data_IF_508961017683
#
_entry.id   IF_508961017683
#
_cell.length_a   1.000
_cell.length_b   1.000
_cell.length_c   1.000
_cell.angle_alpha   90.00
_cell.angle_beta   90.00
_cell.angle_gamma   90.00
#
_symmetry.space_group_name_H-M   'P 1'
#
loop_
_entity.id
_entity.type
_entity.pdbx_description
1 polymer ?
#
# COMPACT_ATOMS: atom_id res chain seq x y z
N UNK A 1 12.86 32.37 3.93
CA UNK A 1 12.46 32.27 5.45
C UNK A 1 12.66 30.94 5.55
N UNK A 2 13.80 29.89 6.21
CA UNK A 2 13.81 28.49 6.55
C UNK A 2 12.38 27.83 7.15
N UNK A 3 11.67 28.67 8.43
CA UNK A 3 10.72 28.26 8.99
C UNK A 3 9.37 28.32 8.32
N UNK A 4 8.91 29.19 6.81
CA UNK A 4 8.30 29.01 6.72
C UNK A 4 8.09 28.20 5.02
N UNK A 5 9.51 27.52 4.53
CA UNK A 5 9.71 26.34 4.03
C UNK A 5 9.45 24.55 4.69
N UNK A 6 9.78 25.12 6.11
CA UNK A 6 9.24 23.92 6.65
C UNK A 6 8.30 23.34 7.01
N UNK A 7 7.25 24.84 7.45
CA UNK A 7 5.78 24.77 7.98
C UNK A 7 4.80 24.34 6.54
N UNK A 8 5.45 24.59 5.56
CA UNK A 8 5.17 24.36 4.04
C UNK A 8 4.92 22.74 3.82
N UNK A 9 6.32 22.23 4.03
CA UNK A 9 6.76 20.84 3.78
C UNK A 9 5.72 20.04 4.44
N UNK A 10 5.86 20.48 6.06
CA UNK A 10 4.85 19.51 7.08
C UNK A 10 3.48 19.62 6.40
N UNK A 11 2.86 20.63 6.13
CA UNK A 11 1.54 20.29 5.83
C UNK A 11 1.13 20.06 4.42
N UNK A 12 1.97 19.48 3.20
CA UNK A 12 1.89 19.48 1.74
C UNK A 12 1.75 17.79 2.69
N UNK A 13 3.47 16.91 3.29
CA UNK A 13 3.29 16.14 3.92
C UNK A 13 1.82 15.21 4.70
N UNK A 14 1.48 16.03 5.40
CA UNK A 14 0.52 15.75 6.82
C UNK A 14 -0.61 15.54 5.26
N UNK A 15 -1.25 16.36 4.64
CA UNK A 15 -2.17 16.32 3.70
C UNK A 15 -2.02 15.31 2.77
N UNK A 16 -1.07 14.85 2.18
CA UNK A 16 -0.81 13.45 1.80
C UNK A 16 -0.98 12.01 2.75
N UNK A 17 0.16 12.15 3.52
CA UNK A 17 -0.17 11.37 4.52
C UNK A 17 -1.85 10.96 4.74
N UNK A 18 -2.76 11.84 4.96
CA UNK A 18 -3.86 12.05 4.92
C UNK A 18 -4.87 11.07 4.12
N UNK A 19 -4.44 11.43 2.78
CA UNK A 19 -4.60 11.04 1.84
C UNK A 19 -4.32 9.30 1.74
N UNK A 20 -3.18 8.80 1.95
CA UNK A 20 -2.88 7.69 1.65
C UNK A 20 -3.13 6.68 3.15
N UNK A 21 -3.55 7.39 3.81
CA UNK A 21 -4.20 6.69 5.55
C UNK A 21 -5.45 6.02 4.52
N UNK A 22 -6.24 7.20 4.13
CA UNK A 22 -7.53 6.76 3.56
C UNK A 22 -7.52 5.92 2.67
N UNK A 23 -6.62 5.64 1.57
CA UNK A 23 -6.50 4.49 1.10
C UNK A 23 -6.22 3.32 1.39
N UNK A 24 -5.20 3.05 2.49
CA UNK A 24 -4.83 1.68 3.12
C UNK A 24 -6.15 1.77 3.94
N UNK A 25 -7.07 2.06 4.41
CA UNK A 25 -8.19 2.03 5.89
C UNK A 25 -8.64 0.56 4.87
N UNK A 26 -9.00 1.00 3.60
CA UNK A 26 -9.66 -0.37 2.57
C UNK A 26 -9.77 -1.28 3.30
N UNK A 27 -10.63 -1.89 2.77
CA UNK A 27 -10.71 -3.66 3.51
C UNK A 27 -11.08 -4.70 2.44
N UNK A 28 -11.43 -3.80 1.38
CA UNK A 28 -11.73 -4.58 -0.27
C UNK A 28 -10.11 -5.10 -0.36
N UNK A 29 -10.49 -6.63 -0.41
CA UNK A 29 -9.62 -7.94 -0.55
C UNK A 29 -9.64 -8.30 -2.38
N UNK A 30 -10.76 -7.87 -3.03
CA UNK A 30 -11.46 -8.49 -4.27
C UNK A 30 -12.28 -9.85 -4.28
N UNK A 31 -12.88 -10.67 -5.06
CA UNK A 31 -13.91 -11.26 -5.01
C UNK A 31 -14.26 -12.42 -5.96
N UNK A 32 -12.65 -12.29 -7.01
CA UNK A 32 -12.44 -13.01 -7.94
C UNK A 32 -10.71 -12.80 -8.29
N UNK A 33 -10.43 -13.23 -9.00
CA UNK A 33 -8.46 -13.76 -9.01
C UNK A 33 -8.64 -12.07 -9.78
N UNK A 34 -9.42 -11.65 -11.02
CA UNK A 34 -9.30 -10.16 -11.76
C UNK A 34 -9.03 -9.36 -10.94
N UNK A 35 -10.42 -8.94 -10.22
CA UNK A 35 -10.12 -7.91 -8.98
C UNK A 35 -9.42 -8.33 -8.03
N UNK A 36 -8.92 -9.07 -7.77
CA UNK A 36 -7.57 -8.96 -6.76
C UNK A 36 -6.60 -8.38 -7.45
N UNK A 37 -6.12 -9.16 -8.61
CA UNK A 37 -4.91 -8.57 -9.50
C UNK A 37 -5.20 -7.21 -9.63
N UNK A 38 -6.41 -6.67 -9.81
CA UNK A 38 -6.47 -4.94 -10.36
C UNK A 38 -5.97 -4.34 -8.92
N UNK A 39 -6.31 -4.73 -7.50
CA UNK A 39 -6.18 -4.11 -6.51
C UNK A 39 -4.44 -4.12 -6.36
N UNK A 40 -4.09 -5.54 -6.31
CA UNK A 40 -2.46 -5.86 -6.19
C UNK A 40 -2.11 -4.55 -7.23
N UNK A 41 -2.47 -4.00 -8.59
CA UNK A 41 -1.61 -3.15 -9.15
C UNK A 41 -1.71 -1.66 -9.00
N UNK A 42 -2.85 -1.54 -7.83
CA UNK A 42 -3.67 0.06 -7.44
C UNK A 42 -2.44 -0.05 -5.91
N UNK A 43 -2.71 -1.28 -5.29
CA UNK A 43 -1.71 -1.06 -4.22
C UNK A 43 -0.22 -1.10 -4.67
N UNK A 44 0.49 -1.71 -5.72
CA UNK A 44 1.89 -1.06 -5.85
C UNK A 44 1.94 0.24 -6.35
N UNK A 45 1.16 1.16 -7.26
CA UNK A 45 1.31 2.50 -7.63
C UNK A 45 1.23 3.47 -5.68
N UNK A 46 0.30 2.95 -4.76
CA UNK A 46 0.32 3.81 -3.47
C UNK A 46 1.82 2.78 -2.86
N UNK A 47 2.34 1.77 -3.10
CA UNK A 47 3.81 1.45 -2.08
C UNK A 47 4.53 2.72 -3.20
N UNK A 48 4.74 2.61 -4.82
CA UNK A 48 5.92 3.29 -5.36
C UNK A 48 5.66 5.40 -4.87
N UNK A 49 4.38 5.15 -4.65
CA UNK A 49 3.90 7.13 -4.25
C UNK A 49 4.76 6.86 -2.36
N UNK A 50 4.46 6.05 -1.41
CA UNK A 50 4.71 6.18 -0.39
C UNK A 50 6.56 5.98 -0.44
N UNK A 51 7.21 5.52 -1.16
CA UNK A 51 8.43 5.29 -1.49
C UNK A 51 9.32 6.96 -2.31
N UNK A 52 8.60 6.97 -3.06
CA UNK A 52 8.97 8.55 -3.40
C UNK A 52 8.82 9.84 -2.38
N UNK A 53 7.96 9.68 -1.80
CA UNK A 53 7.69 10.68 -0.66
C UNK A 53 8.68 10.35 0.45
N UNK A 54 9.93 9.86 0.78
CA UNK A 54 10.53 9.22 1.63
C UNK A 54 11.91 10.58 1.62
N UNK A 55 12.38 10.91 0.26
CA UNK A 55 13.20 11.95 0.36
C UNK A 55 12.56 13.23 0.51
N UNK A 56 11.28 13.78 0.42
CA UNK A 56 11.11 14.81 1.00
C UNK A 56 10.39 15.20 2.36
N UNK A 57 10.61 13.98 3.38
CA UNK A 57 10.12 14.13 4.60
C UNK A 57 11.82 13.83 5.00
N UNK A 58 12.79 12.93 4.75
CA UNK A 58 14.35 13.61 4.91
C UNK A 58 14.69 14.62 4.63
N UNK A 59 14.41 15.64 3.64
CA UNK A 59 14.66 16.77 3.25
C UNK A 59 13.77 17.63 4.54
N UNK A 60 12.65 17.46 5.17
CA UNK A 60 11.83 18.31 5.90
C UNK A 60 12.65 18.02 7.29
N UNK A 61 13.13 16.45 7.97
CA UNK A 61 13.73 16.49 8.88
C UNK A 61 15.06 16.85 8.77
N UNK A 62 15.83 17.37 7.86
CA UNK A 62 16.78 17.94 7.92
C UNK A 62 16.62 19.58 7.70
N UNK A 63 15.32 19.87 7.35
CA UNK A 63 15.06 21.65 7.40
C UNK A 63 14.68 21.73 9.02
N UNK A 64 14.02 20.31 9.58
CA UNK A 64 13.84 21.05 11.20
C UNK A 64 15.15 20.94 12.33
N UNK A 65 16.18 20.20 11.46
CA UNK A 65 17.22 20.00 12.55
C UNK A 65 18.15 21.25 12.19
N UNK A 66 18.37 21.99 11.14
CA UNK A 66 18.86 23.15 11.03
C UNK A 66 18.02 24.25 11.89
N UNK A 67 16.81 24.19 11.66
CA UNK A 67 16.05 25.51 12.59
C UNK A 67 16.34 25.30 13.72
N UNK A 68 16.12 23.93 14.92
CA UNK A 68 16.63 23.56 16.44
C UNK A 68 17.97 24.24 16.26
N UNK A 69 18.97 23.72 15.54
CA UNK A 69 20.07 24.21 16.01
C UNK A 69 20.10 25.42 15.72
N UNK A 70 19.83 26.23 15.30
CA UNK A 70 19.58 28.01 15.20
C UNK A 70 19.27 28.52 16.40
N UNK A 71 18.76 27.53 17.38
CA UNK A 71 17.76 28.02 18.85
C UNK A 71 17.00 29.94 18.40
N UNK A 72 17.03 30.67 17.31
CA UNK A 72 16.14 31.33 17.29
C UNK A 72 14.40 30.80 17.11
N UNK A 73 14.13 30.17 16.75
CA UNK A 73 12.78 29.63 16.75
C UNK A 73 12.35 28.50 17.74
N UNK A 74 10.49 28.36 17.69
CA UNK A 74 10.57 27.49 18.82
C UNK A 74 10.58 26.09 18.13
N UNK A 75 11.90 25.41 19.22
CA UNK A 75 12.31 24.23 18.97
C UNK A 75 11.43 23.14 19.49
N UNK A 76 10.54 22.94 20.28
CA UNK A 76 9.65 22.31 21.32
C UNK A 76 8.51 22.25 19.85
N UNK A 77 7.65 22.94 19.44
CA UNK A 77 6.67 22.84 18.26
C UNK A 77 7.47 22.42 16.82
N UNK A 78 8.96 22.80 16.65
CA UNK A 78 9.30 21.81 15.26
C UNK A 78 9.39 20.50 15.69
N UNK A 79 10.09 20.08 16.36
CA UNK A 79 10.39 18.84 17.27
C UNK A 79 9.04 17.85 17.49
N UNK A 80 7.70 18.49 17.69
CA UNK A 80 6.97 18.34 17.61
C UNK A 80 6.08 17.57 16.12
N UNK A 81 5.91 18.51 15.37
CA UNK A 81 5.34 18.45 13.95
C UNK A 81 6.39 17.02 13.85
N UNK A 82 7.80 17.69 13.63
CA UNK A 82 8.50 16.20 12.91
C UNK A 82 8.35 14.95 13.24
N UNK A 83 8.29 14.82 14.70
CA UNK A 83 7.73 13.73 15.18
C UNK A 83 6.87 12.81 15.00
N UNK A 84 5.83 13.76 14.71
CA UNK A 84 4.11 13.44 14.41
C UNK A 84 4.40 12.73 13.16
N UNK A 85 4.89 13.60 12.11
CA UNK A 85 5.24 13.06 10.67
C UNK A 85 5.80 11.81 10.09
N UNK A 86 7.11 11.92 11.23
CA UNK A 86 7.58 10.79 10.80
C UNK A 86 6.90 9.08 11.26
N UNK A 87 6.10 9.43 12.78
CA UNK A 87 5.30 8.52 13.27
C UNK A 87 4.32 7.54 12.11
N UNK A 88 3.83 8.92 11.98
CA UNK A 88 2.36 8.33 10.77
C UNK A 88 3.31 7.93 9.60
N UNK A 89 4.38 8.60 8.94
CA UNK A 89 4.90 7.67 7.92
C UNK A 89 5.07 6.67 8.31
N UNK A 90 6.06 5.81 9.41
CA UNK A 90 5.89 4.34 10.13
C UNK A 90 4.85 3.54 9.76
N UNK A 91 3.80 4.64 10.41
CA UNK A 91 2.15 3.91 10.38
C UNK A 91 1.37 3.30 9.10
N UNK A 92 2.19 4.27 8.04
CA UNK A 92 1.48 4.47 6.67
C UNK A 92 2.22 3.00 5.78
N UNK A 93 4.00 2.57 6.17
CA UNK A 93 4.60 2.21 5.68
C UNK A 93 4.09 0.30 6.32
N UNK A 94 3.56 0.64 7.72
CA UNK A 94 3.18 -0.33 8.14
C UNK A 94 1.51 -1.05 7.73
N UNK A 95 1.03 -0.54 7.59
CA UNK A 95 -0.71 -0.90 7.01
C UNK A 95 -0.20 -0.62 5.52
N UNK A 96 0.58 -0.39 4.48
CA UNK A 96 0.76 -0.82 3.42
C UNK A 96 1.65 -2.04 3.52
N UNK A 97 2.36 -2.48 4.24
CA UNK A 97 3.14 -4.29 3.94
C UNK A 97 1.82 -4.92 4.56
N UNK A 98 0.80 -4.74 5.23
CA UNK A 98 -0.51 -5.42 5.87
C UNK A 98 -1.19 -5.18 4.88
N UNK A 99 -1.35 -4.97 4.23
CA UNK A 99 -2.01 -4.53 2.96
C UNK A 99 -1.93 -5.93 1.86
N UNK A 100 -0.05 -5.10 1.62
CA UNK A 100 0.18 -6.42 0.56
C UNK A 100 -0.09 -7.69 0.92
N UNK A 101 0.09 -8.23 2.33
CA UNK A 101 0.35 -9.36 2.40
C UNK A 101 -1.20 -9.97 2.52
N UNK A 102 -2.20 -9.19 2.90
CA UNK A 102 -3.65 -9.63 2.43
C UNK A 102 -4.13 -9.65 1.13
N UNK A 103 -3.62 -8.87 0.10
CA UNK A 103 -3.85 -8.77 -1.39
C UNK A 103 -3.46 -10.42 -1.74
N UNK A 104 -2.06 -10.73 -1.84
CA UNK A 104 -1.09 -11.70 -1.69
C UNK A 104 -2.19 -13.01 -1.64
N UNK A 105 -2.45 -12.96 -0.46
CA UNK A 105 -3.14 -13.91 0.55
C UNK A 105 -4.41 -14.50 -0.35
N UNK A 106 -5.26 -13.42 -0.72
CA UNK A 106 -6.38 -13.51 -1.53
C UNK A 106 -6.44 -14.00 -3.15
N UNK A 107 -4.85 -13.45 -3.77
CA UNK A 107 -4.44 -13.95 -4.66
C UNK A 107 -4.44 -15.29 -5.01
N UNK A 108 -3.96 -15.52 -4.17
CA UNK A 108 -2.79 -17.41 -3.59
C UNK A 108 -4.40 -17.82 -3.93
N UNK A 109 -5.58 -17.58 -2.81
CA UNK A 109 -6.79 -18.55 -2.76
C UNK A 109 -7.61 -18.33 -3.82
N UNK A 110 -8.03 -17.19 -4.55
CA UNK A 110 -8.44 -17.36 -5.77
C UNK A 110 -7.76 -17.70 -6.98
N UNK A 111 -6.25 -17.62 -6.92
CA UNK A 111 -5.94 -18.89 -7.81
C UNK A 111 -5.91 -20.50 -7.81
N UNK A 112 -5.76 -21.07 -6.75
CA UNK A 112 -6.24 -22.64 -5.72
C UNK A 112 -7.63 -22.19 -6.32
N UNK A 113 -8.94 -21.56 -5.97
CA UNK A 113 -10.01 -22.18 -6.36
C UNK A 113 -10.13 -22.51 -8.09
N UNK A 114 -9.65 -21.55 -8.96
CA UNK A 114 -9.13 -21.61 -10.38
C UNK A 114 -8.79 -23.06 -10.45
N UNK A 115 -7.95 -23.36 -10.42
CA UNK A 115 -6.96 -24.57 -10.35
C UNK A 115 -7.45 -26.11 -10.53
N UNK A 116 -8.62 -25.76 -8.92
CA UNK A 116 -9.50 -26.76 -8.75
C UNK A 116 -10.72 -26.75 -10.23
N UNK A 117 -11.18 -25.76 -10.28
CA UNK A 117 -12.59 -25.78 -11.06
C UNK A 117 -11.93 -26.31 -12.73
N UNK A 118 -10.24 -25.90 -13.02
CA UNK A 118 -9.90 -26.67 -14.24
C UNK A 118 -9.73 -27.84 -14.24
N UNK A 119 -9.26 -28.82 -12.69
CA UNK A 119 -9.31 -29.70 -12.82
C UNK A 119 -10.60 -30.78 -12.58
N UNK A 120 -11.59 -30.01 -12.12
CA UNK A 120 -12.76 -31.17 -12.27
C UNK A 120 -13.47 -30.65 -13.43
N UNK A 121 -12.97 -29.54 -14.66
CA UNK A 121 -13.37 -29.35 -15.80
C UNK A 121 -13.06 -30.49 -16.70
N UNK A 122 -11.74 -30.47 -16.30
CA UNK A 122 -10.94 -31.53 -17.11
C UNK A 122 -11.44 -32.94 -16.51
N UNK A 123 -11.56 -33.54 -15.42
CA UNK A 123 -12.17 -34.78 -15.35
C UNK A 123 -13.46 -35.13 -15.43
N UNK A 124 -14.21 -34.45 -15.83
CA UNK A 124 -15.57 -34.15 -16.28
C UNK A 124 -15.56 -34.50 -17.72
N UNK A 125 -14.50 -33.71 -18.29
CA UNK A 125 -14.36 -34.39 -19.83
C UNK A 125 -13.89 -36.05 -19.98
N UNK A 126 -13.08 -35.93 -19.83
CA UNK A 126 -12.69 -37.44 -19.66
C UNK A 126 -13.39 -38.57 -19.02
N UNK A 127 -14.37 -38.21 -17.92
CA UNK A 127 -15.65 -39.26 -17.83
C UNK A 127 -16.70 -39.39 -18.97
N UNK A 128 -16.74 -38.14 -19.52
CA UNK A 128 -17.96 -37.74 -21.20
C UNK A 128 -16.90 -38.56 -22.27
N UNK A 129 -15.79 -38.59 -22.52
CA UNK A 129 -15.18 -39.42 -23.37
C UNK A 129 -14.73 -40.69 -23.01
N UNK A 130 -14.81 -41.52 -21.84
CA UNK A 130 -14.76 -42.85 -21.46
C UNK A 130 -16.57 -43.24 -21.26
N UNK A 131 -17.45 -42.20 -21.57
CA UNK A 131 -18.90 -43.00 -21.71
C UNK A 131 -19.34 -42.41 -22.68
N UNK A 132 -18.88 -42.37 -23.94
CA UNK A 132 -19.47 -41.86 -25.26
C UNK A 132 -19.38 -43.17 -26.09
N UNK A 133 -20.27 -44.39 -26.31
CA UNK A 133 -20.61 -45.76 -26.27
C UNK A 133 -20.02 -45.20 -28.41
N UNK A 134 -18.91 -44.50 -28.53
CA UNK A 134 -19.27 -44.62 -29.99
C UNK A 134 -17.93 -46.26 -30.54
N UNK A 135 -18.62 -47.55 -29.86
CA UNK A 135 -18.02 -48.52 -31.01
C UNK A 135 -18.51 -48.55 -32.40
N UNK A 136 -17.30 -48.62 -32.98
CA UNK A 136 -18.14 -48.70 -34.54
C UNK A 136 -18.96 -49.25 -35.27
#
# INVERSE_FOLDING_TARGET
NKQRTFNAAVKDIDFWLGEVEGLLKSEDSGKDLASVQNLIKKHQLVEADIQAHEDRIRDMNGLADSLIESGQFDTATIQEKRSSINERYERVKTLATYRRTRLNEANTLHQFFRDIADEESWIKEKKLLVNSDDYG
#
